data_IF_555773928070
#
_entry.id   IF_555773928070
#
_cell.length_a   1.000
_cell.length_b   1.000
_cell.length_c   1.000
_cell.angle_alpha   90.00
_cell.angle_beta   90.00
_cell.angle_gamma   90.00
#
_symmetry.space_group_name_H-M   'P 1'
#
loop_
_entity.id
_entity.type
_entity.pdbx_description
1 polymer ?
#
# COMPACT_ATOMS: atom_id res chain seq x y z
N UNK A 1 16.87 38.44 -3.79
CA UNK A 1 15.75 37.89 -4.27
C UNK A 1 15.26 37.16 -3.20
N UNK A 2 14.38 37.13 -2.94
CA UNK A 2 13.47 36.68 -1.86
C UNK A 2 13.16 35.59 -2.26
N UNK A 3 13.57 34.75 -1.67
CA UNK A 3 13.25 33.17 -1.72
C UNK A 3 11.45 32.76 -1.25
N UNK A 4 10.92 33.04 -1.63
CA UNK A 4 9.50 33.01 -0.50
C UNK A 4 9.63 31.41 -0.98
N UNK A 5 9.38 30.75 0.02
CA UNK A 5 9.21 29.26 -0.20
C UNK A 5 7.44 29.57 0.03
N UNK A 6 7.20 29.47 -0.63
CA UNK A 6 5.40 28.98 -0.59
C UNK A 6 5.46 27.60 -0.26
N UNK A 7 5.25 26.83 0.69
CA UNK A 7 4.09 25.83 1.07
C UNK A 7 3.01 25.31 0.55
N UNK A 8 2.70 24.95 -0.29
CA UNK A 8 1.63 24.47 -1.01
C UNK A 8 1.26 23.17 -0.62
N UNK A 9 0.50 23.32 0.33
CA UNK A 9 -0.10 22.26 1.00
C UNK A 9 -1.09 21.26 0.11
N UNK A 10 -0.45 20.53 -0.62
CA UNK A 10 -1.40 20.15 -1.45
C UNK A 10 -2.49 19.28 -0.41
N UNK A 11 -3.65 19.50 -0.90
CA UNK A 11 -4.60 18.79 -0.16
C UNK A 11 -5.13 17.52 -0.97
N UNK A 12 -4.75 16.42 0.01
CA UNK A 12 -5.29 15.30 -0.57
C UNK A 12 -5.88 14.70 -1.72
N UNK A 13 -5.22 14.37 -2.85
CA UNK A 13 -6.13 13.87 -3.75
C UNK A 13 -6.55 12.39 -3.62
N UNK A 14 -7.61 12.02 -4.30
CA UNK A 14 -7.88 10.49 -4.36
C UNK A 14 -6.92 10.04 -5.61
N UNK A 15 -6.22 8.74 -5.34
CA UNK A 15 -5.32 8.55 -6.45
C UNK A 15 -6.24 8.47 -8.00
N UNK A 16 -5.53 8.60 -8.96
CA UNK A 16 -5.99 8.49 -10.29
C UNK A 16 -5.55 7.07 -10.81
N UNK A 17 -6.66 6.17 -11.53
CA UNK A 17 -6.50 5.09 -11.57
C UNK A 17 -6.36 5.11 -13.29
N UNK A 18 -5.34 4.63 -14.07
CA UNK A 18 -5.21 4.98 -15.71
C UNK A 18 -4.96 3.55 -15.90
N UNK A 19 -5.98 3.37 -17.18
CA UNK A 19 -5.87 2.62 -17.98
C UNK A 19 -5.10 3.27 -19.52
N UNK A 20 -3.75 3.24 -19.02
CA UNK A 20 -3.07 2.85 -20.71
C UNK A 20 -3.28 2.40 -21.67
N UNK A 21 -2.89 2.88 -22.77
CA UNK A 21 -4.00 1.98 -24.16
C UNK A 21 -2.81 0.86 -24.53
N UNK A 22 -1.51 0.84 -24.02
CA UNK A 22 -0.15 0.15 -24.09
C UNK A 22 0.27 -0.74 -23.31
N UNK A 23 -0.07 -0.66 -22.15
CA UNK A 23 0.12 -1.69 -21.17
C UNK A 23 -1.10 -2.20 -20.49
N UNK A 24 -1.26 -4.06 -20.28
CA UNK A 24 -1.84 -4.41 -20.33
C UNK A 24 -2.44 -4.29 -18.42
N UNK A 25 -1.44 -4.13 -17.50
CA UNK A 25 -2.28 -3.41 -16.31
C UNK A 25 -2.15 -2.02 -16.30
N UNK A 26 -3.19 -2.03 -15.21
CA UNK A 26 -3.70 -0.35 -14.61
C UNK A 26 -2.91 -0.01 -13.59
N UNK A 27 -2.52 0.96 -13.80
CA UNK A 27 -1.58 2.18 -13.05
C UNK A 27 -2.89 2.42 -12.08
N UNK A 28 -1.72 2.70 -10.56
CA UNK A 28 -2.52 3.36 -9.15
C UNK A 28 -2.22 4.61 -8.90
N UNK A 29 -2.09 5.85 -9.33
CA UNK A 29 -1.93 6.59 -9.09
C UNK A 29 -1.18 7.60 -10.17
N UNK A 30 -0.90 8.70 -9.90
CA UNK A 30 -0.41 9.65 -11.78
C UNK A 30 0.97 8.88 -12.43
N UNK A 31 1.58 8.44 -11.58
CA UNK A 31 3.19 7.71 -11.81
C UNK A 31 2.77 6.55 -11.68
N UNK A 32 1.77 5.56 -11.32
CA UNK A 32 1.87 4.38 -10.53
C UNK A 32 2.10 4.38 -9.27
N UNK A 33 2.40 5.07 -8.53
CA UNK A 33 3.12 5.55 -7.29
C UNK A 33 2.87 5.90 -6.28
N UNK A 34 1.20 5.20 -6.27
CA UNK A 34 0.54 5.26 -5.15
C UNK A 34 0.82 4.56 -4.19
N UNK A 35 1.43 3.45 -4.37
CA UNK A 35 1.33 2.29 -3.26
C UNK A 35 3.11 3.08 -2.59
N UNK A 36 3.68 3.19 -3.26
CA UNK A 36 4.84 4.37 -2.94
C UNK A 36 4.71 5.49 -1.91
N UNK A 37 3.85 6.22 -2.39
CA UNK A 37 3.26 7.17 -1.26
C UNK A 37 2.62 6.71 -0.14
N UNK A 38 2.11 5.64 -0.03
CA UNK A 38 1.71 5.51 1.29
C UNK A 38 2.57 4.81 2.43
N UNK A 39 3.65 3.62 1.08
CA UNK A 39 4.69 3.39 2.37
C UNK A 39 5.75 4.92 2.65
N UNK A 40 6.00 5.89 1.92
CA UNK A 40 6.18 6.99 2.03
C UNK A 40 5.84 7.84 3.72
N UNK A 41 4.54 8.02 3.77
CA UNK A 41 3.76 8.26 4.62
C UNK A 41 3.56 7.35 5.95
N UNK A 42 3.54 5.95 5.76
CA UNK A 42 4.16 4.88 6.59
C UNK A 42 5.74 4.71 7.41
N UNK A 43 6.35 5.27 6.49
CA UNK A 43 8.07 5.26 7.00
C UNK A 43 8.41 6.64 7.24
N UNK A 44 7.52 7.80 7.04
CA UNK A 44 8.25 9.33 7.51
C UNK A 44 7.39 9.67 8.56
N UNK A 45 6.45 9.25 8.73
CA UNK A 45 5.50 9.87 10.14
C UNK A 45 5.40 8.44 11.26
N UNK A 46 5.85 9.18 12.18
CA UNK A 46 6.15 8.22 13.27
C UNK A 46 4.61 7.87 13.93
N UNK A 47 3.71 8.76 14.33
CA UNK A 47 2.13 8.64 14.24
C UNK A 47 1.89 8.09 13.57
N UNK A 48 1.65 8.28 12.25
CA UNK A 48 0.86 7.08 11.48
C UNK A 48 1.43 5.49 11.74
N UNK A 49 3.03 6.00 11.78
CA UNK A 49 3.33 3.95 11.31
C UNK A 49 2.73 3.27 12.83
N UNK A 50 2.84 4.53 14.11
CA UNK A 50 2.52 3.85 15.52
C UNK A 50 0.94 3.03 15.51
N UNK A 51 0.00 4.01 15.19
CA UNK A 51 -1.38 4.05 14.75
C UNK A 51 -1.59 2.84 13.88
N UNK A 52 -0.87 2.75 12.74
CA UNK A 52 -1.06 1.43 11.96
C UNK A 52 -0.66 0.10 12.40
N UNK A 53 0.26 0.13 12.78
CA UNK A 53 1.14 -1.29 13.90
C UNK A 53 0.44 -1.46 14.54
N UNK A 54 -0.06 -0.49 15.56
CA UNK A 54 -1.32 -0.54 17.35
C UNK A 54 -2.36 -1.42 16.53
N UNK A 55 -3.25 -0.85 15.44
CA UNK A 55 -4.51 -1.23 15.05
C UNK A 55 -4.00 -2.50 14.18
N UNK A 56 -3.03 -3.02 13.94
CA UNK A 56 -2.53 -4.11 13.00
C UNK A 56 -2.98 -5.47 14.19
N UNK A 57 -2.08 -5.06 15.38
CA UNK A 57 -1.41 -5.94 15.89
C UNK A 57 -3.18 -6.41 16.92
N UNK A 58 -3.78 -5.35 17.35
CA UNK A 58 -5.26 -5.46 17.94
C UNK A 58 -5.94 -6.16 16.62
N UNK A 59 -6.19 -6.14 15.27
CA UNK A 59 -6.64 -7.09 14.39
C UNK A 59 -6.29 -8.58 14.42
N UNK A 60 -5.19 -8.81 14.46
CA UNK A 60 -4.41 -9.60 14.33
C UNK A 60 -5.15 -10.82 15.92
N UNK A 61 -4.77 -9.99 17.25
CA UNK A 61 -4.74 -10.47 18.50
C UNK A 61 -4.54 -11.96 18.59
N UNK A 62 -5.09 -13.09 18.49
CA UNK A 62 -4.63 -13.93 18.81
C UNK A 62 -4.80 -15.02 17.89
N UNK A 63 -4.63 -14.94 16.74
CA UNK A 63 -4.85 -15.11 15.42
C UNK A 63 -6.17 -15.86 14.90
N UNK A 64 -4.86 -16.95 13.78
CA UNK A 64 -7.16 -17.60 12.95
C UNK A 64 -7.19 -18.15 14.27
N UNK A 65 -8.42 -18.18 14.95
CA UNK A 65 -9.18 -19.80 15.24
C UNK A 65 -10.66 -19.73 14.39
N UNK A 66 -11.06 -21.29 15.07
CA UNK A 66 -12.20 -21.46 14.07
C UNK A 66 -13.21 -21.90 15.43
N UNK A 67 -14.53 -21.22 15.65
CA UNK A 67 -15.79 -22.00 16.57
C UNK A 67 -15.86 -23.13 16.97
N UNK A 68 -15.86 -23.73 15.39
CA UNK A 68 -15.85 -25.49 15.36
C UNK A 68 -14.37 -26.37 14.93
N UNK A 69 -13.34 -25.72 16.04
CA UNK A 69 -12.13 -26.40 16.13
C UNK A 69 -12.15 -27.60 16.63
N UNK A 70 -12.68 -27.65 17.75
CA UNK A 70 -13.29 -29.21 18.53
C UNK A 70 -14.18 -29.90 17.39
N UNK A 71 -15.12 -29.54 16.79
CA UNK A 71 -15.92 -30.58 16.18
C UNK A 71 -14.96 -31.03 15.00
N UNK A 72 -14.11 -30.49 14.41
CA UNK A 72 -13.06 -30.70 12.80
C UNK A 72 -12.05 -30.39 12.86
N UNK A 73 -11.17 -31.28 14.02
CA UNK A 73 -9.97 -30.74 14.44
C UNK A 73 -8.85 -31.17 12.98
N UNK A 74 -9.37 -32.27 12.12
CA UNK A 74 -8.77 -32.02 10.75
C UNK A 74 -8.35 -31.00 10.09
N UNK A 75 -9.85 -30.51 9.86
CA UNK A 75 -10.32 -29.03 9.14
C UNK A 75 -9.44 -28.29 9.60
N UNK A 76 -9.55 -27.79 10.87
CA UNK A 76 -8.59 -26.85 11.71
C UNK A 76 -6.94 -27.08 11.32
N UNK A 77 -6.75 -28.03 11.90
CA UNK A 77 -4.84 -28.23 11.26
C UNK A 77 -4.70 -27.95 10.20
N UNK A 78 -5.65 -28.37 8.83
CA UNK A 78 -5.00 -28.15 7.21
C UNK A 78 -5.06 -26.55 7.28
N UNK A 79 -6.19 -26.21 8.07
CA UNK A 79 -5.93 -24.09 7.87
C UNK A 79 -4.91 -23.59 8.67
N UNK A 80 -4.77 -24.13 9.80
CA UNK A 80 -3.35 -23.62 10.48
C UNK A 80 -1.99 -24.42 9.94
N UNK A 81 -2.29 -25.19 8.89
CA UNK A 81 -1.04 -25.60 7.84
C UNK A 81 -0.58 -24.24 7.02
N UNK A 82 -2.13 -24.23 6.11
CA UNK A 82 -1.59 -22.90 5.26
C UNK A 82 -1.82 -21.81 5.55
N UNK A 83 -2.09 -21.27 6.44
CA UNK A 83 -1.87 -20.19 7.30
C UNK A 83 -1.45 -19.67 8.21
N UNK A 84 -0.16 -20.00 7.74
CA UNK A 84 1.05 -19.07 9.31
C UNK A 84 0.61 -18.11 9.81
N UNK A 85 1.20 -17.96 11.03
CA UNK A 85 1.21 -16.86 12.04
C UNK A 85 1.49 -15.35 11.13
N UNK A 86 3.15 -15.63 10.94
CA UNK A 86 3.66 -14.62 9.91
C UNK A 86 3.04 -14.02 8.72
N UNK A 87 2.22 -15.10 7.92
CA UNK A 87 1.54 -14.47 6.68
C UNK A 87 0.04 -13.45 6.95
N UNK A 88 -0.45 -14.59 8.40
CA UNK A 88 -1.55 -13.22 8.64
C UNK A 88 -0.71 -11.83 9.19
N UNK A 89 -0.14 -11.97 9.89
CA UNK A 89 0.52 -10.71 10.57
C UNK A 89 0.71 -9.72 8.91
N UNK A 90 1.20 -10.28 8.34
CA UNK A 90 1.69 -9.49 6.89
C UNK A 90 0.07 -8.90 5.99
N UNK A 91 -0.35 -10.31 5.79
CA UNK A 91 -2.42 -9.46 5.89
C UNK A 91 -2.73 -8.47 6.97
N UNK A 92 -2.64 -8.58 7.40
CA UNK A 92 -3.58 -7.84 8.54
C UNK A 92 -2.96 -6.34 8.03
N UNK A 93 -1.58 -6.44 7.91
CA UNK A 93 -0.74 -5.39 8.02
C UNK A 93 -0.86 -4.68 6.73
N UNK A 94 -0.70 -5.24 5.36
CA UNK A 94 -1.04 -4.77 4.06
C UNK A 94 -2.90 -4.55 3.67
N UNK A 95 -4.08 -4.69 4.45
CA UNK A 95 -5.37 -4.95 4.50
C UNK A 95 -5.51 -3.39 5.78
N UNK A 96 -4.24 -3.09 6.54
CA UNK A 96 -4.72 -2.15 7.12
C UNK A 96 -4.02 -0.65 6.52
N UNK A 97 -2.70 -1.33 6.33
CA UNK A 97 -2.14 0.19 5.67
C UNK A 97 -2.28 0.21 4.38
N UNK A 98 -2.79 -0.36 3.08
CA UNK A 98 -3.34 -0.22 1.89
C UNK A 98 -4.94 -0.36 1.47
N UNK A 99 -5.55 -1.02 2.64
CA UNK A 99 -6.90 -1.24 1.95
C UNK A 99 -7.17 -2.53 1.63
N UNK A 100 -6.14 -3.01 0.88
CA UNK A 100 -6.23 -4.43 0.38
C UNK A 100 -5.33 -5.25 0.70
N UNK A 101 -5.56 -6.61 0.33
CA UNK A 101 -4.17 -7.71 0.42
C UNK A 101 -4.14 -8.08 -0.84
N UNK A 102 -3.13 -9.11 -0.87
CA UNK A 102 -3.00 -10.45 -1.42
C UNK A 102 -2.11 -11.59 -1.40
N UNK A 103 -2.41 -12.94 -1.69
CA UNK A 103 -2.01 -13.75 -1.56
C UNK A 103 -1.69 -14.88 -2.79
N UNK A 104 -0.69 -15.70 -2.61
CA UNK A 104 -0.43 -16.72 -3.91
C UNK A 104 -0.89 -18.04 -3.35
N UNK A 105 -1.41 -18.37 -4.05
CA UNK A 105 -2.37 -20.30 -3.98
C UNK A 105 -1.82 -20.85 -4.86
N UNK A 106 -0.61 -22.01 -4.35
CA UNK A 106 0.05 -22.84 -5.02
C UNK A 106 -0.91 -24.29 -5.17
N UNK A 107 -1.27 -24.49 -5.87
CA UNK A 107 -2.24 -26.19 -6.20
C UNK A 107 -1.24 -26.95 -6.48
N UNK A 108 -1.71 -28.23 -6.54
CA UNK A 108 -1.03 -29.96 -6.70
C UNK A 108 -1.58 -29.56 -8.46
N UNK A 109 -0.35 -30.62 -9.19
CA UNK A 109 -0.72 -31.10 -10.57
C UNK A 109 -1.76 -31.06 -11.04
N UNK A 110 -2.59 -31.75 -10.35
CA UNK A 110 -3.81 -31.82 -10.61
C UNK A 110 -5.11 -30.97 -10.33
N UNK A 111 -4.91 -29.68 -9.73
CA UNK A 111 -5.38 -28.57 -9.72
C UNK A 111 -6.63 -28.96 -8.90
N UNK A 112 -6.64 -29.86 -7.96
CA UNK A 112 -7.73 -30.16 -6.84
C UNK A 112 -7.59 -30.05 -5.39
N UNK A 113 -6.64 -29.35 -4.81
CA UNK A 113 -6.07 -29.51 -3.51
C UNK A 113 -4.90 -28.21 -3.71
N UNK A 114 -5.00 -26.89 -2.47
CA UNK A 114 -4.36 -26.11 -2.37
C UNK A 114 -3.54 -26.80 -1.29
N UNK A 115 -1.95 -26.49 -2.00
CA UNK A 115 -1.09 -27.00 -1.37
C UNK A 115 -0.72 -26.27 0.08
N UNK A 116 0.10 -24.78 -0.54
CA UNK A 116 0.54 -23.89 -0.15
C UNK A 116 -0.05 -22.20 -0.40
N UNK A 117 -0.42 -21.11 0.79
CA UNK A 117 -0.74 -20.21 0.67
C UNK A 117 0.30 -19.30 1.11
N UNK A 118 0.72 -18.41 0.22
CA UNK A 118 1.77 -17.32 1.08
C UNK A 118 1.29 -15.89 0.97
N UNK A 119 1.59 -15.22 2.11
CA UNK A 119 1.71 -13.43 1.75
C UNK A 119 2.24 -13.15 0.22
N UNK A 120 1.66 -12.24 -0.88
CA UNK A 120 2.61 -11.40 -1.61
C UNK A 120 2.38 -9.98 -1.24
N UNK A 121 2.91 -9.21 -1.23
CA UNK A 121 3.02 -7.45 -0.96
C UNK A 121 2.37 -7.56 -2.22
N UNK A 122 1.01 -6.43 -1.93
CA UNK A 122 0.02 -5.68 -3.07
C UNK A 122 0.56 -4.51 -3.76
N UNK A 123 1.83 -3.87 -2.91
CA UNK A 123 2.78 -3.22 -3.98
C UNK A 123 3.83 -3.33 -5.26
N UNK A 124 3.68 -5.02 -4.88
CA UNK A 124 4.67 -5.70 -6.17
C UNK A 124 3.85 -6.14 -7.47
N UNK A 125 2.12 -6.14 -7.23
CA UNK A 125 1.10 -6.23 -8.23
C UNK A 125 0.13 -4.98 -8.51
N UNK A 126 -0.09 -5.41 -10.10
CA UNK A 126 -1.37 -4.43 -10.46
C UNK A 126 -2.17 -5.31 -11.39
N UNK A 127 -3.61 -4.73 -11.30
CA UNK A 127 -4.64 -5.04 -11.63
C UNK A 127 -4.31 -5.71 -13.55
N UNK A 128 -4.97 -6.49 -14.05
CA UNK A 128 -5.22 -6.71 -15.29
C UNK A 128 -6.63 -5.81 -15.51
N UNK A 129 -6.46 -5.13 -16.86
CA UNK A 129 -7.98 -5.08 -17.57
C UNK A 129 -9.00 -5.80 -17.46
N UNK A 130 -10.10 -5.45 -16.76
CA UNK A 130 -11.04 -6.21 -16.63
C UNK A 130 -11.48 -6.44 -17.81
N UNK A 131 -12.33 -7.70 -17.96
CA UNK A 131 -12.91 -8.44 -19.33
C UNK A 131 -14.26 -7.38 -19.26
N UNK A 132 -15.02 -7.96 -20.26
CA UNK A 132 -16.26 -7.48 -20.95
C UNK A 132 -17.64 -7.21 -19.86
N UNK A 133 -16.94 -7.93 -19.01
CA UNK A 133 -18.19 -8.38 -17.65
C UNK A 133 -17.53 -7.81 -16.45
N UNK A 134 -16.65 -6.75 -16.64
CA UNK A 134 -15.91 -6.58 -15.46
C UNK A 134 -15.04 -6.92 -14.40
N UNK A 135 -14.65 -8.22 -14.79
CA UNK A 135 -14.13 -8.99 -13.92
C UNK A 135 -12.28 -8.70 -14.23
N UNK A 136 -11.73 -9.00 -13.20
CA UNK A 136 -10.06 -8.92 -13.12
C UNK A 136 -9.90 -10.75 -13.41
N UNK A 137 -8.93 -11.12 -14.42
CA UNK A 137 -8.89 -12.42 -14.47
C UNK A 137 -7.52 -12.59 -14.28
N UNK A 138 -6.50 -11.50 -13.91
CA UNK A 138 -4.92 -11.61 -13.65
C UNK A 138 -4.38 -10.64 -13.33
N UNK A 139 -3.42 -10.89 -12.93
CA UNK A 139 -2.30 -9.77 -12.01
C UNK A 139 -1.25 -9.39 -12.19
N UNK A 140 -0.40 -8.70 -12.80
CA UNK A 140 0.94 -8.80 -12.68
C UNK A 140 2.06 -8.55 -11.68
N UNK A 141 2.45 -8.91 -11.62
CA UNK A 141 3.58 -9.11 -10.81
C UNK A 141 5.29 -8.47 -11.33
N UNK A 142 5.78 -7.17 -10.62
CA UNK A 142 7.20 -6.79 -11.03
C UNK A 142 7.65 -6.51 -9.69
N UNK A 143 9.25 -6.93 -9.82
CA UNK A 143 10.16 -6.59 -8.05
C UNK A 143 10.33 -4.61 -8.13
N UNK A 144 9.86 -4.19 -9.55
CA UNK A 144 10.13 -2.32 -9.48
C UNK A 144 9.51 -1.99 -10.71
N UNK A 145 8.50 -1.20 -9.70
CA UNK A 145 7.28 -0.80 -10.92
C UNK A 145 7.59 0.37 -11.89
N UNK A 146 8.76 1.19 -11.46
CA UNK A 146 9.50 2.39 -11.78
C UNK A 146 10.28 1.82 -12.83
N UNK A 147 10.86 0.86 -12.71
CA UNK A 147 11.84 0.32 -13.85
C UNK A 147 11.15 -0.92 -14.57
N UNK A 148 10.12 -0.98 -15.35
CA UNK A 148 9.96 -1.73 -15.86
C UNK A 148 10.21 -2.86 -16.92
N UNK A 149 10.96 -1.56 -17.72
CA UNK A 149 12.25 -2.63 -18.68
C UNK A 149 12.78 -3.36 -18.24
N UNK A 150 13.66 -2.90 -17.05
CA UNK A 150 14.59 -4.31 -16.56
C UNK A 150 13.89 -4.95 -15.85
N UNK A 151 12.75 -4.76 -14.95
CA UNK A 151 12.02 -5.48 -14.13
C UNK A 151 10.60 -6.10 -15.15
N UNK A 152 10.58 -6.38 -16.11
CA UNK A 152 9.56 -6.92 -16.98
C UNK A 152 8.50 -8.01 -16.15
N UNK A 153 7.22 -7.02 -16.17
CA UNK A 153 5.76 -7.54 -15.56
C UNK A 153 5.56 -9.18 -15.50
N UNK A 154 5.22 -9.70 -14.83
CA UNK A 154 5.15 -11.44 -15.34
C UNK A 154 3.34 -11.22 -14.71
N UNK A 155 2.65 -11.98 -15.79
CA UNK A 155 1.07 -12.14 -15.78
C UNK A 155 0.80 -13.32 -14.73
N UNK A 156 0.36 -13.30 -13.50
CA UNK A 156 -0.21 -14.48 -13.31
C UNK A 156 -1.96 -14.46 -12.58
N UNK A 157 -2.26 -15.74 -13.37
CA UNK A 157 -4.15 -15.83 -13.07
C UNK A 157 -4.87 -15.13 -11.89
N UNK A 158 -6.04 -14.64 -11.89
CA UNK A 158 -6.44 -14.64 -10.84
C UNK A 158 -7.04 -15.89 -10.03
N UNK A 159 -7.15 -15.37 -8.53
CA UNK A 159 -7.83 -17.17 -7.89
C UNK A 159 -9.65 -17.58 -9.19
N UNK A 160 -8.92 -18.67 -8.93
CA UNK A 160 -10.74 -19.58 -9.81
C UNK A 160 -10.80 -19.03 -11.43
N UNK A 161 -10.15 -18.41 -12.00
CA UNK A 161 -9.99 -18.18 -13.64
C UNK A 161 -9.10 -19.00 -14.51
N UNK A 162 -8.26 -19.88 -13.59
CA UNK A 162 -6.87 -20.69 -14.80
C UNK A 162 -6.82 -21.96 -13.87
N UNK A 163 -6.48 -22.91 -14.31
CA UNK A 163 -5.79 -24.22 -14.01
C UNK A 163 -4.42 -24.15 -13.69
N UNK A 164 -3.59 -22.80 -13.81
CA UNK A 164 -2.80 -23.02 -13.11
C UNK A 164 -2.17 -23.60 -11.94
N UNK A 165 -1.25 -23.81 -11.91
CA UNK A 165 -0.47 -24.09 -10.32
C UNK A 165 -0.56 -23.03 -9.01
N UNK A 166 -0.36 -22.13 -9.99
CA UNK A 166 -0.42 -20.43 -8.76
C UNK A 166 -1.29 -19.72 -9.46
N UNK A 167 -1.77 -19.16 -8.44
CA UNK A 167 -2.96 -18.21 -8.67
C UNK A 167 -2.67 -16.69 -7.84
N UNK A 168 -3.39 -15.57 -7.69
CA UNK A 168 -3.15 -14.94 -7.35
C UNK A 168 -4.63 -14.22 -6.11
N UNK A 169 -4.71 -14.62 -5.14
CA UNK A 169 -6.05 -14.34 -4.55
C UNK A 169 -5.72 -12.87 -3.78
N UNK A 170 -6.64 -12.10 -4.76
CA UNK A 170 -6.59 -10.05 -4.50
C UNK A 170 -7.74 -9.77 -3.34
N UNK A 171 -7.94 -9.48 -2.21
CA UNK A 171 -8.94 -8.80 -1.71
C UNK A 171 -8.85 -7.56 -1.27
N UNK A 172 -9.97 -7.23 -2.16
CA UNK A 172 -9.82 -5.23 -2.00
C UNK A 172 -11.51 -5.51 -1.54
N UNK A 173 -11.94 -4.00 -0.33
CA UNK A 173 -13.03 -4.06 -0.36
C UNK A 173 -13.38 -3.15 -1.05
N UNK A 174 -14.98 -2.90 -1.23
CA UNK A 174 -15.32 -1.80 -2.05
C UNK A 174 -15.20 -0.66 -1.55
N UNK A 175 -14.80 0.37 -2.64
CA UNK A 175 -14.30 1.95 -2.11
C UNK A 175 -15.31 2.03 -3.24
N UNK A 176 -15.71 3.71 -2.71
CA UNK A 176 -16.16 4.52 -3.62
C UNK A 176 -15.28 5.02 -4.58
N UNK A 177 -15.72 5.26 -6.32
CA UNK A 177 -14.98 5.49 -7.03
C UNK A 177 -13.68 4.32 -7.70
N UNK A 178 -13.82 3.50 -6.93
CA UNK A 178 -12.53 2.60 -7.00
C UNK A 178 -13.03 1.18 -7.88
N UNK A 179 -12.57 1.46 -8.98
CA UNK A 179 -12.98 -0.26 -9.48
C UNK A 179 -11.71 -1.09 -9.76
N UNK A 180 -10.52 -1.05 -9.62
CA UNK A 180 -9.32 -1.96 -9.80
C UNK A 180 -8.91 -1.93 -8.71
N UNK A 181 -8.51 -1.11 -7.61
CA UNK A 181 -7.94 -1.21 -6.40
C UNK A 181 -8.85 -0.92 -5.43
N UNK A 182 -8.38 -0.48 -4.02
CA UNK A 182 -9.28 -0.34 -2.84
C UNK A 182 -8.26 0.84 -2.17
N UNK A 183 -8.77 1.68 -1.10
CA UNK A 183 -8.35 2.59 -0.47
C UNK A 183 -7.61 2.35 1.05
N UNK A 184 -7.14 2.85 1.49
CA UNK A 184 -6.89 2.38 3.74
C UNK A 184 -8.01 3.51 3.90
N UNK A 185 -8.59 3.04 4.85
CA UNK A 185 -9.52 3.42 5.68
C UNK A 185 -9.10 4.76 6.42
N UNK A 186 -7.85 4.88 6.73
CA UNK A 186 -7.34 5.93 7.34
C UNK A 186 -6.98 7.37 6.21
N UNK A 187 -7.08 6.81 5.16
CA UNK A 187 -7.26 7.60 3.67
C UNK A 187 -6.98 9.34 4.15
N UNK A 188 -8.08 9.72 4.99
CA UNK A 188 -8.25 11.34 5.25
C UNK A 188 -6.98 11.66 6.27
N UNK A 189 -6.44 10.87 6.80
CA UNK A 189 -5.37 11.12 7.79
C UNK A 189 -3.82 11.09 6.94
N UNK A 190 -3.43 10.55 5.71
CA UNK A 190 -2.61 11.36 5.02
C UNK A 190 -2.16 12.38 4.54
N UNK A 191 -2.85 13.32 4.66
CA UNK A 191 -2.63 14.69 4.52
C UNK A 191 -1.78 15.14 5.85
N UNK A 192 -1.98 14.60 6.60
CA UNK A 192 -1.47 14.82 8.15
C UNK A 192 -0.52 14.72 8.42
N UNK A 193 -0.06 12.98 8.42
CA UNK A 193 0.95 12.17 8.35
C UNK A 193 2.16 13.27 6.93
N UNK A 194 2.12 13.30 6.05
CA UNK A 194 2.83 14.14 5.69
C UNK A 194 3.18 15.86 6.31
N UNK A 195 2.23 15.98 6.62
CA UNK A 195 2.80 17.50 7.58
C UNK A 195 3.43 17.23 8.96
N UNK A 196 3.21 15.58 9.54
CA UNK A 196 4.39 15.64 10.45
C UNK A 196 5.54 15.22 9.86
N UNK A 197 5.84 14.63 8.52
CA UNK A 197 7.29 14.66 8.21
C UNK A 197 7.74 16.18 7.80
N UNK A 198 6.97 17.04 7.25
CA UNK A 198 7.39 18.63 6.99
C UNK A 198 7.60 18.96 8.20
N UNK A 199 7.37 19.19 9.44
CA UNK A 199 7.46 19.46 10.41
C UNK A 199 8.46 19.29 11.23
N UNK A 200 9.06 18.17 11.28
CA UNK A 200 10.01 17.08 11.39
C UNK A 200 11.48 17.21 10.87
N UNK A 201 11.45 17.48 9.14
CA UNK A 201 12.47 17.85 8.16
C UNK A 201 12.98 19.89 9.07
N UNK A 202 11.77 19.90 8.85
CA UNK A 202 12.15 22.06 9.25
C UNK A 202 12.70 21.83 10.49
N UNK A 203 12.28 21.09 11.53
CA UNK A 203 12.60 21.44 12.92
C UNK A 203 14.87 20.31 13.21
N UNK A 204 14.69 19.20 12.12
CA UNK A 204 16.11 18.97 12.22
C UNK A 204 17.03 20.33 11.70
N UNK A 205 16.55 20.81 10.30
CA UNK A 205 17.17 21.66 9.43
C UNK A 205 17.27 22.51 10.45
N UNK A 206 17.10 22.88 11.24
CA UNK A 206 16.69 24.62 12.01
C UNK A 206 17.72 24.23 13.15
N UNK A 207 17.78 22.89 13.84
CA UNK A 207 19.29 22.22 15.11
C UNK A 207 19.87 21.79 14.09
N UNK A 208 20.22 21.38 12.86
CA UNK A 208 21.27 21.51 12.04
C UNK A 208 22.03 22.87 11.74
N UNK A 209 21.39 23.93 11.65
CA UNK A 209 21.92 25.37 11.07
C UNK A 209 22.23 26.10 12.39
N UNK A 210 22.13 25.14 13.15
CA UNK A 210 22.93 25.77 14.39
C UNK A 210 21.73 27.27 15.20
N UNK A 211 20.25 27.01 14.83
CA UNK A 211 19.54 28.08 15.32
C UNK A 211 20.18 29.44 14.88
N UNK A 212 20.50 29.59 13.54
CA UNK A 212 21.12 30.99 12.68
C UNK A 212 20.40 31.84 13.05
N UNK A 213 20.40 32.85 13.93
CA UNK A 213 19.36 33.98 14.31
C UNK A 213 19.06 34.32 13.11
N UNK A 214 17.41 34.78 12.89
CA UNK A 214 16.67 35.51 11.74
C UNK A 214 17.41 37.00 12.14
N UNK A 215 18.42 37.45 11.19
CA UNK A 215 19.14 38.40 11.11
C UNK A 215 18.20 39.34 10.59
N UNK A 216 17.49 39.96 10.86
CA UNK A 216 16.33 41.33 10.76
C UNK A 216 17.05 42.59 10.23
N UNK A 217 17.74 42.78 9.24
CA UNK A 217 18.43 43.83 8.64
C UNK A 217 17.36 44.94 8.32
N UNK A 218 17.67 46.00 9.69
CA UNK A 218 16.27 46.89 9.64
C UNK A 218 17.06 48.11 9.11
N UNK A 219 16.94 48.44 7.72
CA UNK A 219 17.91 49.61 6.92
C UNK A 219 16.25 50.76 7.36
N UNK A 220 16.95 51.65 8.75
CA UNK A 220 16.67 53.27 8.65
C UNK A 220 17.54 53.82 8.22
N UNK A 221 16.59 53.88 7.14
CA UNK A 221 16.99 55.50 6.05
C UNK A 221 16.81 56.42 6.78
N UNK A 222 17.98 57.18 7.49
CA UNK A 222 17.19 58.29 8.40
C UNK A 222 17.23 59.26 7.64
N UNK A 223 15.77 60.01 7.78
CA UNK A 223 15.76 61.19 6.51
C UNK A 223 16.71 62.42 6.80
N UNK A 224 17.51 62.36 5.75
CA UNK A 224 18.31 63.69 5.53
C UNK A 224 17.99 64.80 6.49
N UNK A 225 18.64 65.63 6.90
CA UNK A 225 18.05 67.18 7.72
C UNK A 225 18.46 67.69 6.80
#
# INVERSE_FOLDING_TARGET
MNNIHVLELSSYTTPVIQESKKDAWVEFGEDNDYFQFIIDRYVNSTTNSSVINNVSRLIYGRGLSALDANKKPNEYAQMMALFNADCIRKIVLDRKMFGQFAMQIHYDKAHKKILKAYHIPVNLLRAEKCNKDGEIEGYYYSDNWQDVRNYEPKRIPAFGYSNEQVEILYSKPYAVGMKYYSLPDYQGGLPYAKLEEEIADYLINEVQKGFAGRVVINFNNGVPT
#
